data_IF_788278620345
#
_entry.id   IF_788278620345
#
_cell.length_a   1.000
_cell.length_b   1.000
_cell.length_c   1.000
_cell.angle_alpha   90.00
_cell.angle_beta   90.00
_cell.angle_gamma   90.00
#
_symmetry.space_group_name_H-M   'P 1'
#
loop_
_entity.id
_entity.type
_entity.pdbx_description
1 polymer ?
#
# COMPACT_ATOMS: atom_id res chain seq x y z
N UNK A 1 28.43 29.88 -56.84
CA UNK A 1 28.06 31.05 -55.33
C UNK A 1 28.45 30.17 -54.31
N UNK A 2 29.07 30.79 -53.40
CA UNK A 2 29.91 29.84 -52.39
C UNK A 2 28.95 29.93 -50.89
N UNK A 3 28.97 28.99 -50.11
CA UNK A 3 28.23 28.97 -48.65
C UNK A 3 28.98 30.19 -47.37
N UNK A 4 28.33 30.37 -46.49
CA UNK A 4 28.79 30.29 -44.90
C UNK A 4 27.46 30.91 -43.98
N UNK A 5 27.21 29.67 -43.02
CA UNK A 5 27.93 29.51 -41.68
C UNK A 5 28.82 31.08 -40.80
N UNK A 6 27.95 30.94 -40.15
CA UNK A 6 28.36 30.82 -38.31
C UNK A 6 29.37 31.58 -38.42
N UNK A 7 29.70 32.47 -37.36
CA UNK A 7 30.93 32.86 -36.58
C UNK A 7 30.04 33.80 -35.53
N UNK A 8 30.45 34.60 -34.13
CA UNK A 8 31.18 33.92 -33.38
C UNK A 8 31.13 34.52 -31.82
N UNK A 9 30.95 33.70 -30.33
CA UNK A 9 32.30 33.48 -29.95
C UNK A 9 33.34 34.55 -29.51
N UNK A 10 33.66 35.42 -28.55
CA UNK A 10 33.95 34.68 -26.96
C UNK A 10 34.59 35.91 -26.23
N UNK A 11 34.42 36.51 -25.28
CA UNK A 11 34.42 36.56 -24.00
C UNK A 11 34.49 36.86 -23.04
N UNK A 12 35.44 36.96 -21.38
CA UNK A 12 35.19 36.50 -20.25
C UNK A 12 36.25 37.50 -19.00
N UNK A 13 34.52 37.63 -18.27
CA UNK A 13 35.76 38.37 -17.19
C UNK A 13 34.99 38.12 -15.76
N UNK A 14 35.91 37.53 -14.43
CA UNK A 14 35.86 37.47 -13.44
C UNK A 14 35.85 38.42 -12.22
N UNK A 15 34.77 38.71 -11.29
CA UNK A 15 35.55 39.17 -10.20
C UNK A 15 34.31 38.61 -9.42
N UNK A 16 34.66 38.58 -7.71
CA UNK A 16 33.92 38.26 -6.88
C UNK A 16 34.53 38.40 -5.64
N UNK A 17 34.02 39.02 -3.87
CA UNK A 17 32.81 39.57 -4.00
C UNK A 17 33.51 40.78 -2.56
N UNK A 18 32.47 41.25 -1.93
CA UNK A 18 33.20 41.91 -1.01
C UNK A 18 31.56 42.31 0.28
N UNK A 19 32.02 42.43 1.71
CA UNK A 19 31.21 41.57 2.52
C UNK A 19 30.77 43.27 3.36
N UNK A 20 29.24 43.56 4.10
CA UNK A 20 29.50 43.97 5.18
C UNK A 20 29.50 45.72 5.55
N UNK A 21 29.13 46.40 6.86
CA UNK A 21 28.15 46.42 7.40
C UNK A 21 27.57 47.11 7.83
N UNK A 22 25.60 47.76 7.97
CA UNK A 22 25.17 48.29 9.57
C UNK A 22 24.00 48.05 9.59
N UNK A 23 23.23 47.61 10.81
CA UNK A 23 23.00 48.51 12.16
C UNK A 23 21.76 48.89 11.75
N UNK A 24 20.38 49.02 12.66
CA UNK A 24 19.72 49.18 12.92
C UNK A 24 19.02 50.79 13.84
N UNK A 25 17.74 51.33 13.44
CA UNK A 25 17.22 51.53 14.85
C UNK A 25 15.62 52.56 14.62
N UNK A 26 14.82 52.24 15.02
CA UNK A 26 13.07 52.92 15.84
C UNK A 26 12.47 54.48 14.86
N UNK A 27 11.83 54.65 14.63
CA UNK A 27 11.01 55.74 15.22
C UNK A 27 9.59 55.00 14.91
N UNK A 28 8.40 54.96 14.65
CA UNK A 28 7.13 55.65 16.45
C UNK A 28 6.23 56.57 16.11
N UNK A 29 4.83 56.19 16.16
CA UNK A 29 4.08 57.13 16.03
C UNK A 29 2.50 56.53 15.66
N UNK A 30 1.28 56.39 16.41
CA UNK A 30 0.57 56.89 17.25
C UNK A 30 -0.53 57.49 16.21
N UNK A 31 -2.07 57.57 16.55
CA UNK A 31 -2.51 57.57 17.90
C UNK A 31 -4.08 56.74 17.77
N UNK A 32 -4.47 57.13 19.10
CA UNK A 32 -6.02 56.90 19.12
C UNK A 32 -7.20 57.65 19.65
N UNK A 33 -7.95 57.55 19.25
CA UNK A 33 -9.20 58.44 20.13
C UNK A 33 -10.97 57.55 20.14
N UNK A 34 -11.36 57.15 20.99
CA UNK A 34 -11.67 57.01 22.58
C UNK A 34 -12.90 58.30 22.40
N UNK A 35 -13.68 58.09 23.09
CA UNK A 35 -14.73 57.92 24.41
C UNK A 35 -16.38 57.15 24.21
N UNK A 36 -16.90 56.90 25.37
CA UNK A 36 -17.14 57.70 26.86
C UNK A 36 -17.62 56.56 27.89
N UNK A 37 -17.54 57.13 29.11
CA UNK A 37 -18.01 56.11 30.43
C UNK A 37 -19.16 56.52 30.79
N UNK A 38 -20.08 55.35 31.24
CA UNK A 38 -21.18 55.83 32.92
C UNK A 38 -21.37 54.09 32.92
N UNK A 39 -21.76 53.92 34.42
CA UNK A 39 -22.16 52.99 35.19
C UNK A 39 -23.65 52.78 36.04
N UNK A 40 -24.12 51.60 36.27
CA UNK A 40 -24.93 51.05 37.10
C UNK A 40 -26.17 52.49 37.37
N UNK A 41 -27.34 52.09 38.40
CA UNK A 41 -27.95 50.65 39.11
C UNK A 41 -29.11 49.73 39.46
N UNK A 42 -29.71 48.92 39.74
CA UNK A 42 -30.62 48.43 40.36
C UNK A 42 -31.30 48.91 41.25
N UNK A 43 -33.29 48.78 41.13
CA UNK A 43 -34.08 47.52 41.89
C UNK A 43 -35.07 47.03 41.03
N UNK A 44 -36.06 46.50 41.78
CA UNK A 44 -37.00 45.50 41.41
C UNK A 44 -38.31 46.34 41.45
N UNK A 45 -39.34 45.50 41.14
CA UNK A 45 -40.25 44.33 41.95
C UNK A 45 -41.07 44.00 41.57
N UNK A 46 -41.18 42.12 41.96
CA UNK A 46 -42.59 41.16 42.65
C UNK A 46 -43.87 41.21 41.46
N UNK A 47 -44.35 39.72 41.65
CA UNK A 47 -46.09 38.84 41.40
C UNK A 47 -45.67 38.13 40.92
N UNK A 48 -46.44 36.83 41.66
CA UNK A 48 -47.26 36.17 42.61
C UNK A 48 -48.71 36.18 41.83
N UNK A 49 -49.46 34.99 42.13
CA UNK A 49 -49.35 34.33 42.93
C UNK A 49 -49.54 32.76 41.92
N UNK A 50 -50.29 31.67 42.20
CA UNK A 50 -50.50 30.61 43.12
C UNK A 50 -49.92 29.42 43.37
N UNK A 51 -51.13 28.53 44.08
CA UNK A 51 -50.99 27.66 45.21
C UNK A 51 -51.95 26.14 44.98
N UNK A 52 -51.06 24.57 45.13
CA UNK A 52 -51.45 23.67 45.80
C UNK A 52 -50.78 22.83 45.08
N UNK A 53 -49.95 21.83 46.08
CA UNK A 53 -50.17 20.75 47.07
C UNK A 53 -50.71 19.15 46.22
N UNK A 54 -49.78 17.90 46.72
CA UNK A 54 -49.64 17.70 47.97
C UNK A 54 -48.77 16.89 47.84
N UNK A 55 -47.75 15.83 48.84
CA UNK A 55 -47.28 15.39 49.12
C UNK A 55 -47.62 13.83 48.37
N UNK A 56 -46.81 13.06 48.44
CA UNK A 56 -45.18 11.97 49.14
C UNK A 56 -44.33 11.82 48.16
N UNK A 57 -42.82 11.55 48.77
CA UNK A 57 -42.10 11.65 50.20
C UNK A 57 -41.31 10.02 50.46
N UNK A 58 -39.94 9.61 49.23
CA UNK A 58 -39.18 8.78 49.72
C UNK A 58 -38.74 9.23 49.05
N UNK A 59 -37.26 10.05 49.56
CA UNK A 59 -35.85 9.35 49.67
C UNK A 59 -35.05 8.22 48.78
N UNK A 60 -34.21 7.75 48.65
CA UNK A 60 -32.78 8.70 49.11
C UNK A 60 -32.13 10.10 47.97
N UNK A 61 -31.18 11.08 48.43
CA UNK A 61 -30.38 12.05 47.71
C UNK A 61 -29.42 11.61 46.96
N UNK A 62 -28.54 12.88 46.27
CA UNK A 62 -27.73 12.20 45.12
C UNK A 62 -26.53 13.05 45.30
N UNK A 63 -26.11 13.92 44.11
CA UNK A 63 -25.23 13.13 42.86
C UNK A 63 -23.64 13.85 43.03
N UNK A 64 -22.31 13.57 42.25
CA UNK A 64 -21.61 14.29 41.64
C UNK A 64 -20.74 13.92 40.60
N UNK A 65 -20.33 14.69 39.35
CA UNK A 65 -20.02 14.87 38.41
C UNK A 65 -18.66 14.73 38.67
N UNK A 66 -17.74 14.10 37.56
CA UNK A 66 -16.69 14.44 36.99
C UNK A 66 -16.13 13.97 36.03
N UNK A 67 -15.06 15.05 35.58
CA UNK A 67 -15.07 15.27 33.75
C UNK A 67 -13.85 14.80 33.15
N UNK A 68 -13.64 14.68 31.94
CA UNK A 68 -12.89 14.62 31.56
C UNK A 68 -11.61 13.27 31.08
N UNK A 69 -11.42 12.85 30.06
CA UNK A 69 -10.65 13.08 29.13
C UNK A 69 -11.54 12.64 27.47
N UNK A 70 -11.08 13.57 26.24
CA UNK A 70 -11.53 12.98 25.13
C UNK A 70 -10.63 11.80 24.82
N UNK A 71 -11.27 10.41 24.29
CA UNK A 71 -10.41 9.73 23.26
C UNK A 71 -9.51 10.71 22.06
N UNK A 72 -8.62 10.40 21.84
CA UNK A 72 -7.67 11.19 20.86
C UNK A 72 -7.96 9.88 19.46
N UNK A 73 -8.73 10.36 18.44
CA UNK A 73 -8.82 9.46 16.86
C UNK A 73 -7.62 8.88 16.66
N UNK A 74 -7.65 7.43 17.07
CA UNK A 74 -5.67 6.74 16.59
C UNK A 74 -5.70 6.89 15.41
N UNK A 75 -4.97 6.94 15.39
CA UNK A 75 -4.25 7.41 13.65
C UNK A 75 -4.25 6.12 13.01
N UNK A 76 -5.22 6.02 11.96
CA UNK A 76 -5.47 5.36 10.94
C UNK A 76 -4.29 5.22 10.39
N UNK A 77 -3.39 4.29 10.16
CA UNK A 77 -2.54 3.99 8.85
C UNK A 77 -2.96 3.90 7.62
N UNK A 78 -2.05 5.07 6.63
CA UNK A 78 -2.57 4.54 5.30
C UNK A 78 -2.44 3.43 4.85
N UNK A 79 -3.13 2.37 5.23
CA UNK A 79 -3.02 0.94 4.73
C UNK A 79 -2.89 0.71 3.44
N UNK A 80 -1.99 -0.25 3.13
CA UNK A 80 -1.36 -0.40 1.53
C UNK A 80 -2.57 -0.78 0.62
N UNK A 81 -2.34 -0.22 -0.16
CA UNK A 81 -3.81 -0.92 -1.00
C UNK A 81 -3.50 -2.44 -2.20
N UNK A 82 -2.41 -2.63 -1.64
CA UNK A 82 -2.06 -4.13 -1.89
C UNK A 82 -2.15 -5.21 -0.84
N UNK A 83 -2.31 -4.66 0.30
CA UNK A 83 -2.72 -5.47 1.38
C UNK A 83 -3.77 -6.22 0.89
N UNK A 84 -4.48 -7.79 0.96
CA UNK A 84 -5.17 -8.18 0.44
C UNK A 84 -6.03 -8.32 1.71
N UNK A 85 -6.89 -7.09 1.10
CA UNK A 85 -8.27 -7.41 1.63
C UNK A 85 -8.75 -8.85 1.48
N UNK A 86 -9.59 -9.30 2.69
CA UNK A 86 -9.98 -10.74 3.29
C UNK A 86 -10.54 -10.89 1.87
N UNK A 87 -10.06 -12.26 0.99
CA UNK A 87 -10.88 -12.97 0.23
C UNK A 87 -12.03 -13.57 0.54
N UNK A 88 -13.00 -12.59 0.28
CA UNK A 88 -14.78 -13.10 0.21
C UNK A 88 -14.88 -14.54 0.00
N UNK A 89 -14.99 -14.93 0.78
CA UNK A 89 -15.32 -17.13 0.70
C UNK A 89 -16.62 -17.13 -0.47
N UNK A 90 -16.15 -16.83 -1.67
CA UNK A 90 -17.30 -16.02 -3.01
C UNK A 90 -16.57 -17.41 -3.93
N UNK A 91 -15.75 -18.13 -4.32
CA UNK A 91 -15.69 -19.49 -5.29
C UNK A 91 -16.39 -20.78 -4.56
N UNK A 92 -18.11 -21.46 -4.52
CA UNK A 92 -18.15 -22.46 -4.15
C UNK A 92 -17.26 -23.55 -5.10
N UNK A 93 -15.96 -23.80 -5.24
CA UNK A 93 -15.28 -25.09 -5.44
C UNK A 93 -15.51 -25.39 -3.94
N UNK A 94 -15.48 -26.76 -3.99
CA UNK A 94 -15.48 -27.82 -2.82
C UNK A 94 -14.16 -27.29 -2.26
N UNK A 95 -14.01 -27.16 -1.36
CA UNK A 95 -11.98 -26.74 -0.66
C UNK A 95 -10.71 -27.52 -1.89
N UNK A 96 -10.62 -26.54 -2.38
CA UNK A 96 -9.34 -26.66 -2.97
C UNK A 96 -8.35 -26.83 -1.87
N UNK A 97 -7.81 -28.23 -1.82
CA UNK A 97 -6.98 -28.79 -0.64
C UNK A 97 -5.96 -27.89 -0.64
N UNK A 98 -5.53 -27.78 0.10
CA UNK A 98 -4.25 -26.64 0.29
C UNK A 98 -2.94 -27.20 -0.54
N UNK A 99 -2.17 -26.59 -1.01
CA UNK A 99 -1.08 -26.58 -1.77
C UNK A 99 -0.07 -27.11 -1.05
N UNK A 100 0.15 -28.11 -0.94
CA UNK A 100 1.02 -29.40 -0.53
C UNK A 100 2.25 -28.49 -0.18
N UNK A 101 2.91 -28.75 1.69
CA UNK A 101 4.12 -27.92 1.71
C UNK A 101 5.38 -28.24 1.11
N UNK A 102 5.23 -29.74 0.94
CA UNK A 102 6.48 -29.75 -0.22
C UNK A 102 7.05 -28.89 -1.56
N UNK A 103 5.52 -28.06 -1.78
CA UNK A 103 5.55 -27.46 -2.97
C UNK A 103 6.81 -26.97 -3.14
N UNK A 104 7.51 -26.64 -4.45
CA UNK A 104 8.82 -25.76 -4.42
C UNK A 104 8.78 -24.45 -4.65
N UNK A 105 9.49 -23.49 -4.14
CA UNK A 105 9.55 -22.27 -3.94
C UNK A 105 10.69 -21.95 -4.63
N UNK A 106 10.89 -20.51 -4.99
CA UNK A 106 12.11 -20.21 -6.29
C UNK A 106 11.37 -18.51 -5.96
N UNK A 107 13.05 -17.88 -5.59
CA UNK A 107 12.95 -16.25 -4.78
C UNK A 107 12.65 -15.68 -6.26
N UNK A 108 12.85 -15.18 -7.41
CA UNK A 108 12.20 -14.80 -8.48
C UNK A 108 11.03 -15.43 -9.37
N UNK A 109 10.04 -16.04 -8.88
CA UNK A 109 8.70 -16.21 -9.75
C UNK A 109 8.05 -16.59 -8.78
N UNK A 110 6.88 -16.96 -9.23
CA UNK A 110 5.18 -16.55 -8.53
C UNK A 110 5.34 -18.06 -7.41
N UNK A 111 5.21 -17.78 -6.29
CA UNK A 111 5.15 -18.57 -5.11
C UNK A 111 3.51 -19.15 -5.01
N UNK A 112 2.68 -18.10 -5.11
CA UNK A 112 1.05 -18.33 -5.56
C UNK A 112 0.64 -18.92 -6.41
N UNK A 113 -0.64 -19.88 -6.27
CA UNK A 113 -1.54 -20.43 -7.35
C UNK A 113 -1.84 -19.39 -7.90
N UNK A 114 -1.44 -19.24 -9.30
CA UNK A 114 -2.67 -18.48 -10.21
C UNK A 114 -3.55 -19.01 -10.71
N UNK A 115 -4.52 -17.58 -10.84
CA UNK A 115 -5.83 -18.58 -11.49
C UNK A 115 -5.88 -17.57 -12.96
N UNK A 116 -6.60 -17.98 -14.01
CA UNK A 116 -6.91 -17.51 -14.99
C UNK A 116 -8.56 -16.40 -14.87
N UNK A 117 -8.32 -15.45 -15.39
CA UNK A 117 -9.85 -15.09 -15.86
C UNK A 117 -11.27 -16.08 -16.19
N UNK A 118 -11.24 -17.12 -16.74
CA UNK A 118 -11.61 -18.15 -17.25
C UNK A 118 -11.31 -19.33 -16.17
N UNK A 119 -11.08 -19.40 -15.05
CA UNK A 119 -11.22 -20.04 -13.97
C UNK A 119 -10.16 -21.06 -13.69
N UNK A 120 -9.10 -21.35 -14.71
CA UNK A 120 -7.97 -22.48 -14.83
C UNK A 120 -7.05 -22.28 -13.86
N UNK A 121 -6.70 -23.07 -13.21
CA UNK A 121 -5.19 -22.65 -12.35
C UNK A 121 -3.92 -22.89 -13.12
N UNK A 122 -2.83 -22.41 -12.15
CA UNK A 122 -1.81 -22.73 -12.91
C UNK A 122 -1.02 -22.41 -11.60
N UNK A 123 0.39 -23.54 -10.98
CA UNK A 123 1.41 -23.54 -10.80
C UNK A 123 3.14 -23.39 -11.04
N UNK A 124 3.81 -22.63 -10.16
CA UNK A 124 5.39 -22.55 -10.30
C UNK A 124 5.65 -23.71 -11.07
N UNK A 125 6.07 -24.69 -10.35
CA UNK A 125 6.03 -25.91 -9.99
C UNK A 125 5.11 -26.70 -9.67
N UNK A 126 4.62 -27.88 -10.97
CA UNK A 126 3.56 -28.39 -10.56
C UNK A 126 3.89 -29.60 -10.26
N UNK A 127 3.94 -30.54 -9.62
CA UNK A 127 4.15 -31.89 -9.28
C UNK A 127 5.12 -32.57 -10.08
N UNK A 128 6.12 -33.30 -9.57
CA UNK A 128 7.14 -34.43 -10.37
C UNK A 128 7.84 -33.57 -10.95
N UNK A 129 7.81 -32.47 -11.39
CA UNK A 129 9.29 -31.56 -12.07
C UNK A 129 10.30 -31.72 -11.27
N UNK A 130 10.25 -32.01 -9.63
CA UNK A 130 11.13 -31.39 -8.88
C UNK A 130 12.49 -32.30 -9.33
N UNK A 131 13.03 -33.63 -9.89
CA UNK A 131 13.90 -34.46 -10.53
C UNK A 131 14.55 -33.38 -11.87
N UNK A 132 13.67 -32.86 -12.24
CA UNK A 132 13.85 -32.02 -13.74
C UNK A 132 14.74 -31.40 -13.41
N UNK A 133 15.84 -31.65 -14.00
CA UNK A 133 17.50 -30.88 -13.85
C UNK A 133 16.97 -29.34 -14.60
N UNK A 134 17.52 -28.59 -14.10
CA UNK A 134 17.12 -27.48 -14.96
C UNK A 134 17.39 -26.94 -16.29
N UNK A 135 18.30 -27.67 -16.98
CA UNK A 135 18.59 -28.00 -18.18
C UNK A 135 17.40 -28.55 -18.96
N UNK A 136 16.55 -29.26 -18.43
CA UNK A 136 15.13 -29.70 -18.80
C UNK A 136 13.89 -28.99 -18.52
N UNK A 137 13.83 -28.08 -17.59
CA UNK A 137 12.47 -27.67 -17.14
C UNK A 137 13.04 -25.61 -17.29
N UNK A 138 14.13 -25.15 -17.75
CA UNK A 138 14.38 -23.72 -18.03
C UNK A 138 14.03 -23.38 -16.94
N UNK A 139 14.33 -23.59 -15.64
CA UNK A 139 13.97 -22.69 -14.05
C UNK A 139 15.36 -23.10 -13.68
N UNK A 140 15.17 -22.02 -12.35
CA UNK A 140 16.13 -22.33 -11.58
C UNK A 140 15.87 -23.79 -10.40
N UNK A 141 16.89 -23.96 -9.72
CA UNK A 141 16.40 -24.78 -8.51
C UNK A 141 15.78 -24.21 -7.54
N UNK A 142 14.83 -24.65 -6.80
CA UNK A 142 13.87 -24.15 -5.62
C UNK A 142 14.85 -24.48 -4.23
N UNK A 143 14.63 -23.31 -3.75
CA UNK A 143 15.91 -22.81 -2.45
C UNK A 143 14.90 -23.57 -0.98
N UNK A 144 13.21 -23.47 -1.42
CA UNK A 144 12.68 -23.57 -0.17
C UNK A 144 11.39 -24.74 -1.21
N UNK A 145 10.51 -24.95 0.14
CA UNK A 145 8.47 -25.47 -0.03
C UNK A 145 7.83 -24.38 0.35
N UNK A 146 6.94 -24.35 0.36
CA UNK A 146 5.61 -23.87 0.99
C UNK A 146 5.68 -23.86 2.90
N UNK A 147 5.88 -25.21 2.98
CA UNK A 147 5.99 -25.14 4.50
C UNK A 147 7.21 -25.01 5.14
N UNK A 148 8.68 -24.65 4.71
CA UNK A 148 9.63 -24.53 4.61
C UNK A 148 10.23 -22.93 4.60
N UNK A 149 9.32 -21.94 3.83
CA UNK A 149 9.93 -20.25 3.35
C UNK A 149 9.80 -19.80 4.80
N UNK A 150 8.97 -19.45 4.82
CA UNK A 150 8.97 -18.69 6.96
C UNK A 150 10.07 -18.58 7.42
N UNK A 151 10.41 -19.59 7.71
CA UNK A 151 11.68 -20.54 8.70
C UNK A 151 12.51 -20.23 8.39
N UNK A 152 13.05 -20.75 6.69
CA UNK A 152 14.41 -19.96 6.30
C UNK A 152 14.72 -19.10 6.42
N UNK A 153 13.77 -18.16 6.09
CA UNK A 153 14.17 -17.00 5.55
C UNK A 153 13.83 -15.34 7.02
N UNK A 154 13.60 -16.22 7.79
CA UNK A 154 13.47 -15.84 9.58
C UNK A 154 14.68 -16.07 9.71
N UNK A 155 15.16 -17.27 9.83
CA UNK A 155 16.55 -17.59 10.24
C UNK A 155 17.63 -16.96 9.67
N UNK A 156 17.91 -16.69 7.84
CA UNK A 156 18.31 -16.18 7.70
C UNK A 156 18.58 -14.26 8.07
N UNK A 157 17.56 -13.71 8.33
CA UNK A 157 17.37 -12.52 8.55
C UNK A 157 18.19 -12.26 10.05
N UNK A 158 17.38 -13.05 10.78
CA UNK A 158 18.29 -13.21 12.14
C UNK A 158 19.89 -13.35 12.12
N UNK A 159 20.26 -14.25 11.38
CA UNK A 159 21.67 -14.71 11.40
C UNK A 159 22.66 -13.76 10.60
N UNK A 160 21.94 -12.53 9.18
CA UNK A 160 22.61 -12.02 9.08
C UNK A 160 22.16 -10.51 9.52
N UNK A 161 21.34 -9.89 10.63
CA UNK A 161 20.98 -8.88 11.37
C UNK A 161 20.25 -8.98 12.40
N UNK A 162 20.85 -9.79 14.06
CA UNK A 162 20.17 -10.07 15.01
C UNK A 162 19.01 -8.98 15.84
N UNK A 163 19.36 -7.88 14.75
CA UNK A 163 18.18 -7.07 15.81
C UNK A 163 17.12 -7.12 15.08
N UNK A 164 16.82 -8.00 13.66
CA UNK A 164 15.65 -8.27 13.32
C UNK A 164 14.59 -8.70 14.37
N UNK A 165 15.73 -9.82 15.24
CA UNK A 165 14.58 -11.03 16.06
C UNK A 165 13.38 -10.15 16.71
N UNK A 166 13.78 -9.01 17.71
CA UNK A 166 12.64 -8.40 18.63
C UNK A 166 11.07 -8.31 17.26
N UNK A 167 11.54 -7.67 16.38
CA UNK A 167 10.26 -7.17 15.00
C UNK A 167 9.47 -8.13 14.76
N UNK A 168 10.95 -9.68 14.22
CA UNK A 168 9.84 -10.89 14.28
C UNK A 168 9.24 -11.12 15.30
N UNK A 169 9.84 -11.41 16.23
CA UNK A 169 8.73 -11.99 17.26
C UNK A 169 7.38 -11.07 17.74
N UNK A 170 7.88 -9.94 17.56
CA UNK A 170 6.36 -9.28 18.16
C UNK A 170 5.47 -9.42 16.68
N UNK A 171 5.94 -9.64 15.37
CA UNK A 171 4.77 -9.30 14.33
C UNK A 171 5.17 -10.97 13.12
N UNK A 172 4.77 -12.32 13.50
CA UNK A 172 5.06 -13.14 12.63
C UNK A 172 4.18 -12.91 10.88
N UNK A 173 4.78 -12.90 10.58
CA UNK A 173 4.50 -12.28 8.59
C UNK A 173 3.82 -13.54 7.96
N UNK A 174 1.99 -13.29 7.87
CA UNK A 174 1.09 -14.46 7.40
C UNK A 174 1.42 -14.61 6.06
N UNK A 175 2.30 -13.69 5.23
CA UNK A 175 2.33 -13.37 4.06
C UNK A 175 2.94 -14.34 3.32
N UNK A 176 3.91 -15.11 3.65
CA UNK A 176 4.78 -15.79 3.47
C UNK A 176 4.86 -17.34 4.19
N UNK A 177 3.88 -17.20 5.24
CA UNK A 177 3.43 -18.48 5.44
C UNK A 177 3.09 -19.93 4.84
N UNK A 178 2.54 -20.69 5.29
CA UNK A 178 2.01 -22.11 4.54
C UNK A 178 0.60 -21.49 3.63
N UNK A 179 0.04 -20.90 5.14
CA UNK A 179 -1.57 -20.59 4.62
C UNK A 179 -1.40 -19.44 3.65
N UNK A 180 -0.51 -18.16 3.88
CA UNK A 180 -0.67 -17.11 2.76
C UNK A 180 0.15 -17.31 1.39
N UNK A 181 1.08 -18.64 1.14
CA UNK A 181 1.54 -19.57 0.08
C UNK A 181 0.43 -20.21 -0.08
N UNK A 182 -1.12 -20.75 0.15
CA UNK A 182 -1.82 -21.37 -0.10
C UNK A 182 -3.00 -20.73 -1.13
N UNK A 183 -3.07 -18.95 -0.93
CA UNK A 183 -3.86 -18.33 -1.60
C UNK A 183 -3.78 -18.60 -2.90
N UNK A 184 -5.11 -18.88 -3.52
CA UNK A 184 -5.07 -18.57 -4.93
C UNK A 184 -5.43 -17.65 -5.64
N UNK A 185 -4.60 -16.62 -6.25
CA UNK A 185 -4.61 -15.21 -6.75
C UNK A 185 -4.55 -15.17 -8.16
N UNK A 186 -5.97 -14.27 -8.44
CA UNK A 186 -6.45 -14.38 -10.18
C UNK A 186 -5.54 -12.73 -10.46
N UNK A 187 -4.38 -13.10 -11.30
CA UNK A 187 -3.73 -11.88 -11.56
C UNK A 187 -4.56 -10.66 -12.16
N UNK A 188 -5.21 -10.60 -13.03
CA UNK A 188 -6.17 -9.83 -13.40
C UNK A 188 -7.17 -8.79 -12.63
N UNK A 189 -8.26 -9.61 -11.54
CA UNK A 189 -8.11 -9.07 -10.61
C UNK A 189 -7.92 -8.23 -9.48
N UNK A 190 -6.76 -8.66 -9.74
CA UNK A 190 -5.85 -8.66 -8.36
C UNK A 190 -5.20 -6.82 -9.10
N UNK A 191 -4.76 -7.01 -9.81
CA UNK A 191 -3.94 -5.65 -10.79
C UNK A 191 -5.31 -4.86 -11.14
N UNK A 192 -6.88 -5.40 -11.49
CA UNK A 192 -8.04 -4.27 -11.51
C UNK A 192 -8.32 -4.00 -10.33
N UNK A 193 -8.11 -4.58 -9.00
CA UNK A 193 -8.18 -4.04 -7.89
C UNK A 193 -7.29 -3.04 -7.12
N UNK A 194 -5.89 -3.42 -8.12
CA UNK A 194 -4.75 -2.58 -7.05
C UNK A 194 -5.20 -0.38 -7.70
N UNK A 195 -5.79 -0.85 -9.11
CA UNK A 195 -5.87 0.30 -10.22
C UNK A 195 -6.80 1.17 -9.24
N UNK A 196 -8.27 0.42 -8.75
CA UNK A 196 -9.32 0.55 -8.06
C UNK A 196 -9.05 1.35 -6.75
N UNK A 197 -8.26 1.00 -5.89
CA UNK A 197 -7.33 1.41 -4.72
C UNK A 197 -6.87 2.39 -5.11
N UNK A 198 -5.92 3.00 -5.82
CA UNK A 198 -5.02 3.97 -6.02
C UNK A 198 -5.57 5.16 -5.49
N UNK A 199 -4.56 5.45 -4.32
CA UNK A 199 -5.13 7.38 -3.45
C UNK A 199 -6.89 7.19 -3.55
N UNK A 200 -7.37 6.14 -2.43
CA UNK A 200 -8.55 6.15 -2.03
C UNK A 200 -8.26 5.28 -0.71
N UNK A 201 -9.12 5.50 0.40
CA UNK A 201 -9.03 4.63 1.59
C UNK A 201 -9.69 3.25 1.17
N UNK A 202 -8.94 2.04 2.16
CA UNK A 202 -9.36 0.64 1.74
C UNK A 202 -11.46 0.18 1.70
N UNK A 203 -11.78 1.18 2.56
CA UNK A 203 -13.25 1.05 2.52
C UNK A 203 -13.82 1.97 1.36
N UNK A 204 -13.25 3.10 0.85
CA UNK A 204 -13.94 3.63 -0.68
C UNK A 204 -13.07 2.63 -1.77
N UNK A 205 -12.05 1.73 -1.73
CA UNK A 205 -11.38 0.72 -2.46
C UNK A 205 -13.10 -0.37 -2.70
N UNK A 206 -13.12 -0.69 -1.86
CA UNK A 206 -14.42 -1.63 -1.47
C UNK A 206 -15.50 -1.31 -2.07
N UNK A 207 -15.88 -0.42 -1.48
CA UNK A 207 -17.42 0.18 -1.93
C UNK A 207 -16.84 0.69 -3.99
N UNK A 208 -16.23 1.15 -4.57
CA UNK A 208 -15.91 1.02 -5.56
C UNK A 208 -15.71 -0.30 -6.26
N UNK A 209 -15.22 -1.30 -5.82
CA UNK A 209 -15.17 -2.68 -6.23
C UNK A 209 -16.30 -3.41 -6.47
N UNK A 210 -17.39 -3.47 -5.44
CA UNK A 210 -17.73 -3.87 -5.11
C UNK A 210 -19.45 -3.34 -6.15
N UNK A 211 -19.19 -2.20 -6.30
CA UNK A 211 -20.00 -1.17 -7.20
C UNK A 211 -19.71 -2.00 -8.65
N UNK A 212 -18.23 -1.59 -8.85
CA UNK A 212 -17.31 -2.65 -10.53
C UNK A 212 -18.04 -3.41 -10.42
N UNK A 213 -17.96 -4.70 -9.82
CA UNK A 213 -18.43 -5.84 -9.83
C UNK A 213 -20.33 -5.77 -10.05
N UNK A 214 -20.81 -5.17 -9.78
CA UNK A 214 -22.58 -5.54 -9.78
C UNK A 214 -22.67 -4.49 -10.95
N UNK A 215 -22.23 -4.14 -12.10
CA UNK A 215 -22.43 -3.70 -13.56
C UNK A 215 -22.04 -5.02 -14.52
N UNK A 216 -21.75 -6.15 -13.88
CA UNK A 216 -21.29 -7.07 -14.55
C UNK A 216 -22.10 -8.64 -14.14
N UNK A 217 -22.74 -8.41 -13.19
CA UNK A 217 -23.87 -8.65 -12.38
C UNK A 217 -25.37 -8.61 -12.43
N UNK A 218 -25.66 -8.08 -13.46
CA UNK A 218 -27.94 -7.25 -13.07
C UNK A 218 -28.12 -7.87 -14.01
N UNK A 219 -28.51 -9.12 -14.85
CA UNK A 219 -29.01 -9.64 -16.13
C UNK A 219 -29.96 -10.25 -15.09
N UNK A 220 -31.21 -10.89 -15.78
CA UNK A 220 -32.49 -11.43 -15.95
C UNK A 220 -32.46 -13.08 -15.14
N UNK A 221 -31.38 -13.66 -15.39
CA UNK A 221 -30.97 -14.84 -15.01
C UNK A 221 -31.00 -15.24 -13.51
N UNK A 222 -30.90 -14.02 -12.89
CA UNK A 222 -30.99 -13.68 -10.97
C UNK A 222 -32.13 -14.27 -10.47
N UNK A 223 -32.84 -15.67 -10.61
CA UNK A 223 -34.24 -16.78 -9.93
C UNK A 223 -33.49 -17.25 -9.17
N UNK A 224 -33.37 -16.30 -7.98
CA UNK A 224 -34.02 -16.69 -6.65
C UNK A 224 -33.05 -17.41 -5.59
N UNK A 225 -31.53 -17.64 -6.08
CA UNK A 225 -30.81 -18.68 -5.94
C UNK A 225 -29.19 -17.53 -5.33
N UNK A 226 -28.50 -18.38 -4.14
CA UNK A 226 -27.25 -17.71 -3.79
C UNK A 226 -26.09 -17.86 -4.91
N UNK A 227 -26.21 -17.10 -5.69
CA UNK A 227 -24.93 -17.10 -6.60
C UNK A 227 -23.89 -15.97 -6.21
N UNK A 228 -23.18 -16.51 -5.90
CA UNK A 228 -21.55 -15.45 -5.78
C UNK A 228 -21.59 -14.41 -7.07
N UNK A 229 -21.57 -12.73 -6.57
CA UNK A 229 -21.15 -12.34 -7.72
C UNK A 229 -19.23 -12.59 -8.20
N UNK A 230 -19.58 -12.55 -9.61
CA UNK A 230 -18.33 -13.63 -10.74
C UNK A 230 -17.72 -11.87 -10.90
N UNK A 231 -16.59 -11.68 -10.30
CA UNK A 231 -15.27 -10.58 -11.17
C UNK A 231 -15.78 -10.90 -12.76
N UNK A 232 -15.65 -9.59 -13.14
CA UNK A 232 -16.09 -9.59 -14.79
C UNK A 232 -14.40 -10.10 -15.42
N UNK A 233 -14.71 -11.06 -16.76
CA UNK A 233 -14.04 -11.20 -17.85
C UNK A 233 -13.08 -9.40 -18.26
N UNK A 234 -11.89 -9.75 -18.64
CA UNK A 234 -11.25 -8.41 -19.56
C UNK A 234 -12.30 -8.64 -20.54
N UNK A 235 -12.64 -9.41 -21.43
CA UNK A 235 -13.95 -9.08 -22.87
C UNK A 235 -14.97 -8.28 -22.20
N UNK A 236 -15.08 -8.53 -21.53
CA UNK A 236 -16.95 -7.95 -20.66
C UNK A 236 -16.41 -6.66 -20.24
N UNK A 237 -15.60 -6.01 -19.71
CA UNK A 237 -14.98 -4.54 -19.73
C UNK A 237 -14.76 -3.92 -20.96
N UNK A 238 -14.48 -4.98 -21.39
CA UNK A 238 -13.53 -3.94 -22.95
C UNK A 238 -15.46 -3.47 -24.09
N UNK A 239 -16.47 -4.33 -23.23
CA UNK A 239 -17.65 -4.15 -24.26
C UNK A 239 -18.29 -2.61 -22.96
N UNK A 240 -17.82 -2.67 -22.22
CA UNK A 240 -18.55 -1.60 -21.24
C UNK A 240 -18.02 -0.71 -21.69
N UNK A 241 -18.65 0.44 -21.88
CA UNK A 241 -18.35 1.78 -21.87
C UNK A 241 -17.53 2.47 -20.70
N UNK A 242 -16.48 3.77 -21.01
CA UNK A 242 -16.15 4.74 -19.99
C UNK A 242 -17.13 5.52 -19.20
N UNK A 243 -17.73 5.71 -19.34
CA UNK A 243 -18.85 6.40 -18.94
C UNK A 243 -19.80 5.57 -17.76
N UNK A 244 -20.13 4.34 -18.24
CA UNK A 244 -20.58 3.75 -17.42
C UNK A 244 -20.01 3.20 -16.46
N UNK A 245 -18.61 2.43 -16.87
CA UNK A 245 -17.35 1.67 -16.09
C UNK A 245 -17.43 3.40 -14.81
N UNK A 246 -17.73 4.52 -15.06
CA UNK A 246 -17.71 5.81 -14.21
C UNK A 246 -18.75 5.62 -12.87
N UNK A 247 -20.08 4.71 -13.18
CA UNK A 247 -20.85 5.03 -12.54
C UNK A 247 -20.64 4.24 -10.98
N UNK A 248 -19.59 3.18 -11.14
CA UNK A 248 -19.40 2.33 -9.86
C UNK A 248 -18.59 3.63 -8.94
N UNK A 249 -18.27 4.72 -9.55
CA UNK A 249 -17.28 5.38 -8.60
C UNK A 249 -15.53 5.42 -8.94
N UNK A 250 -15.54 5.26 -10.19
CA UNK A 250 -14.14 5.19 -10.89
C UNK A 250 -14.05 6.42 -11.75
N UNK A 251 -12.74 7.05 -11.24
CA UNK A 251 -12.37 8.30 -12.49
C UNK A 251 -12.11 7.98 -13.01
N UNK A 252 -12.45 9.15 -14.20
CA UNK A 252 -12.23 8.89 -15.51
C UNK A 252 -10.58 8.14 -15.93
N UNK A 253 -9.52 8.59 -15.81
CA UNK A 253 -8.20 7.53 -15.40
C UNK A 253 -8.61 6.27 -15.01
N UNK A 254 -8.95 6.11 -14.33
CA UNK A 254 -8.79 4.86 -13.77
C UNK A 254 -9.81 3.83 -14.33
N UNK A 255 -10.78 4.52 -15.05
CA UNK A 255 -11.48 3.19 -15.90
C UNK A 255 -11.11 3.01 -17.61
N UNK A 256 -10.01 4.08 -17.61
CA UNK A 256 -9.21 4.08 -18.73
C UNK A 256 -8.37 2.73 -18.65
N UNK A 257 -7.15 3.01 -17.51
CA UNK A 257 -6.34 2.22 -17.25
C UNK A 257 -7.20 0.63 -16.76
N UNK A 258 -7.76 0.77 -16.46
CA UNK A 258 -8.67 -0.72 -16.31
C UNK A 258 -9.68 -0.99 -17.83
N UNK A 259 -9.83 -0.46 -18.81
CA UNK A 259 -10.23 -1.01 -19.95
C UNK A 259 -9.17 -1.23 -20.72
N UNK A 260 -7.85 -0.36 -20.75
CA UNK A 260 -6.68 -0.57 -21.42
C UNK A 260 -5.87 -2.02 -20.67
N UNK A 261 -5.75 -2.17 -19.66
CA UNK A 261 -5.44 -3.53 -18.95
C UNK A 261 -6.00 -4.87 -19.38
N UNK A 262 -7.75 -4.62 -19.75
CA UNK A 262 -8.63 -5.55 -19.81
C UNK A 262 -8.15 -6.12 -21.17
N UNK A 263 -8.19 -4.41 -22.34
CA UNK A 263 -7.54 -5.13 -23.69
C UNK A 263 -6.49 -5.93 -24.07
N UNK A 264 -5.09 -5.89 -22.84
CA UNK A 264 -4.17 -6.42 -22.85
C UNK A 264 -4.19 -7.88 -22.87
N UNK A 265 -5.04 -8.21 -21.62
CA UNK A 265 -5.74 -9.65 -21.32
C UNK A 265 -6.16 -10.06 -22.64
N UNK A 266 -7.27 -9.59 -22.87
CA UNK A 266 -8.41 -10.19 -24.00
C UNK A 266 -7.52 -10.21 -25.16
N UNK A 267 -6.53 -9.90 -25.78
CA UNK A 267 -5.50 -9.93 -27.08
C UNK A 267 -4.40 -10.80 -26.65
N UNK A 268 -4.17 -11.48 -25.40
CA UNK A 268 -2.71 -12.13 -25.14
C UNK A 268 -1.79 -11.69 -24.92
N UNK A 269 -1.47 -10.14 -24.75
CA UNK A 269 -0.10 -9.75 -24.54
C UNK A 269 -0.04 -9.57 -23.06
N UNK A 270 -1.39 -9.89 -22.17
CA UNK A 270 -0.50 -10.44 -20.45
C UNK A 270 -1.74 -11.59 -20.26
N UNK A 271 -1.09 -12.54 -19.61
CA UNK A 271 -2.00 -13.55 -19.23
C UNK A 271 -1.22 -14.09 -17.82
N UNK A 272 -2.24 -14.76 -17.01
CA UNK A 272 -1.95 -15.46 -15.82
C UNK A 272 -0.56 -16.45 -16.11
N UNK A 273 -0.31 -17.23 -17.59
CA UNK A 273 0.77 -17.68 -18.02
C UNK A 273 1.80 -16.93 -18.30
N UNK A 274 1.96 -15.73 -18.58
CA UNK A 274 2.96 -14.87 -19.10
C UNK A 274 3.34 -14.36 -17.45
N UNK A 275 2.43 -13.83 -17.26
CA UNK A 275 3.25 -13.63 -15.41
C UNK A 275 3.80 -14.51 -14.61
N UNK A 276 3.37 -15.87 -14.78
CA UNK A 276 3.74 -17.10 -14.23
C UNK A 276 5.67 -16.98 -14.16
N UNK A 277 5.53 -17.47 -15.87
CA UNK A 277 7.20 -17.63 -16.54
C UNK A 277 7.72 -16.40 -16.51
N UNK A 278 7.64 -15.21 -16.48
CA UNK A 278 8.36 -13.99 -16.45
C UNK A 278 9.26 -13.46 -15.65
N UNK A 279 10.24 -13.33 -15.42
CA UNK A 279 11.64 -12.74 -14.90
C UNK A 279 11.00 -12.01 -14.21
N UNK A 280 11.54 -11.41 -12.47
CA UNK A 280 11.18 -9.90 -12.01
C UNK A 280 11.82 -8.19 -13.08
N UNK A 281 12.78 -8.42 -13.83
CA UNK A 281 13.08 -7.31 -15.31
C UNK A 281 11.33 -7.67 -15.84
N UNK A 282 10.96 -8.68 -16.41
CA UNK A 282 9.89 -9.11 -17.70
C UNK A 282 8.77 -8.85 -17.70
N UNK A 283 8.62 -8.75 -15.50
CA UNK A 283 7.48 -8.64 -15.02
C UNK A 283 7.19 -6.84 -15.22
N UNK A 284 8.24 -6.61 -14.53
CA UNK A 284 8.05 -4.72 -14.41
C UNK A 284 8.07 -4.20 -15.71
N UNK A 285 8.71 -4.41 -16.76
CA UNK A 285 8.37 -4.32 -18.65
C UNK A 285 7.09 -4.22 -18.88
N UNK A 286 6.51 -5.46 -18.62
CA UNK A 286 5.59 -5.75 -19.30
C UNK A 286 4.53 -5.18 -17.99
N UNK A 287 4.39 -5.00 -17.01
CA UNK A 287 3.31 -4.44 -16.42
C UNK A 287 3.14 -2.89 -16.23
N UNK A 288 4.52 -1.96 -16.72
CA UNK A 288 4.77 -0.75 -16.29
C UNK A 288 4.93 -0.31 -17.43
N UNK A 289 4.42 -1.03 -19.04
CA UNK A 289 3.95 -1.01 -19.98
C UNK A 289 2.10 -0.44 -19.62
N UNK A 290 2.02 -1.29 -19.25
CA UNK A 290 0.05 -0.36 -18.45
C UNK A 290 0.21 0.63 -17.99
N UNK A 291 -0.67 1.61 -18.78
CA UNK A 291 -0.46 3.29 -18.24
C UNK A 291 -1.71 2.72 -16.97
N UNK A 292 -1.45 3.01 -15.95
CA UNK A 292 -1.91 3.29 -14.29
C UNK A 292 -0.95 2.12 -13.46
N UNK A 293 -0.05 1.52 -13.79
CA UNK A 293 0.73 0.68 -13.06
C UNK A 293 2.07 1.27 -13.47
N UNK A 294 2.80 1.96 -12.15
CA UNK A 294 4.04 2.20 -11.90
C UNK A 294 4.48 1.36 -11.06
N UNK A 295 6.23 1.60 -11.61
CA UNK A 295 7.54 0.52 -10.75
C UNK A 295 6.74 -0.03 -8.85
N UNK A 296 6.49 0.86 -8.31
CA UNK A 296 5.77 0.38 -7.12
C UNK A 296 4.92 -0.10 -7.19
N UNK A 297 3.99 -0.01 -8.01
CA UNK A 297 2.95 -0.91 -8.18
C UNK A 297 2.93 -2.42 -8.58
N UNK A 298 3.68 -2.35 -9.72
CA UNK A 298 4.44 -3.81 -9.68
C UNK A 298 5.16 -4.65 -8.63
N UNK A 299 6.04 -4.12 -8.17
CA UNK A 299 6.87 -4.27 -7.14
C UNK A 299 6.15 -5.04 -5.82
N UNK A 300 4.84 -4.05 -5.64
CA UNK A 300 3.58 -4.60 -4.44
C UNK A 300 3.12 -6.01 -5.22
N UNK A 301 2.73 -5.22 -6.32
CA UNK A 301 2.05 -7.07 -6.50
C UNK A 301 3.04 -8.27 -6.94
N UNK A 302 4.36 -8.03 -7.47
CA UNK A 302 5.10 -9.18 -7.16
C UNK A 302 5.43 -9.96 -5.53
N UNK A 303 5.18 -9.18 -4.66
CA UNK A 303 5.38 -9.15 -3.14
C UNK A 303 4.13 -10.00 -2.87
N UNK A 304 2.82 -8.95 -2.71
CA UNK A 304 1.78 -9.51 -1.72
C UNK A 304 0.46 -10.42 -2.94
N UNK A 305 0.87 -10.42 -4.73
CA UNK A 305 -0.10 -11.36 -5.23
C UNK A 305 0.01 -12.49 -5.73
N UNK A 306 2.06 -12.03 -6.13
CA UNK A 306 2.81 -13.19 -7.01
C UNK A 306 3.62 -13.95 -5.50
N UNK A 307 3.65 -13.68 -4.69
CA UNK A 307 4.65 -13.90 -3.31
C UNK A 307 5.82 -14.31 -3.97
N UNK A 308 6.50 -13.56 -4.69
CA UNK A 308 8.28 -13.37 -4.59
C UNK A 308 8.93 -13.13 -3.04
N UNK A 309 9.55 -13.97 -3.15
CA UNK A 309 10.01 -13.97 -1.86
C UNK A 309 11.05 -12.42 -1.89
N UNK A 310 12.04 -11.79 -2.79
CA UNK A 310 12.89 -11.09 -3.35
C UNK A 310 12.73 -10.01 -3.56
N UNK A 311 12.19 -8.89 -3.77
CA UNK A 311 11.29 -8.03 -4.42
C UNK A 311 11.86 -6.88 -3.28
N UNK A 312 12.25 -5.58 -3.49
CA UNK A 312 12.53 -4.71 -2.50
C UNK A 312 12.21 -3.08 -2.97
N UNK A 313 11.56 -2.85 -3.01
CA UNK A 313 10.90 -1.34 -3.28
C UNK A 313 11.46 -0.17 -2.92
N UNK A 314 12.65 0.34 -3.13
CA UNK A 314 13.45 1.80 -3.05
C UNK A 314 11.95 2.82 -3.41
N UNK A 315 11.41 3.01 -3.81
CA UNK A 315 10.44 3.69 -3.92
C UNK A 315 9.29 4.24 -3.20
N UNK A 316 9.26 3.02 -1.97
CA UNK A 316 7.99 2.93 -1.05
C UNK A 316 8.81 3.84 0.08
N UNK A 317 7.71 4.59 0.62
CA UNK A 317 7.80 5.90 1.47
C UNK A 317 7.63 5.28 3.00
N UNK A 318 7.62 4.01 3.17
CA UNK A 318 7.23 3.31 4.57
C UNK A 318 8.34 2.42 4.47
N UNK A 319 8.90 2.09 3.33
CA UNK A 319 10.19 1.02 3.50
C UNK A 319 11.70 2.21 3.43
N UNK A 320 11.19 3.39 2.91
CA UNK A 320 12.82 4.25 2.92
C UNK A 320 12.55 4.62 4.51
N UNK A 321 11.48 4.46 5.37
CA UNK A 321 11.40 5.35 6.92
C UNK A 321 11.76 4.18 7.49
N UNK A 322 11.15 3.09 7.53
CA UNK A 322 12.01 2.02 8.25
C UNK A 322 13.01 1.53 7.84
N UNK A 323 13.63 1.38 6.92
CA UNK A 323 15.74 1.41 6.52
C UNK A 323 16.22 2.55 7.30
N UNK A 324 15.60 3.41 7.41
CA UNK A 324 16.16 4.56 7.52
C UNK A 324 16.34 4.69 9.08
N UNK A 325 15.17 4.00 9.89
CA UNK A 325 14.97 3.73 11.32
C UNK A 325 16.13 3.11 11.77
N UNK A 326 15.73 1.49 10.88
CA UNK A 326 16.66 0.36 11.35
C UNK A 326 18.25 0.48 11.02
N UNK A 327 18.64 1.69 10.61
CA UNK A 327 20.07 1.95 10.46
C UNK A 327 20.36 3.32 11.48
N UNK A 328 19.69 3.79 12.76
CA UNK A 328 19.80 4.69 13.55
C UNK A 328 19.31 6.03 13.80
N UNK A 329 19.06 6.30 12.27
CA UNK A 329 18.20 7.64 11.75
C UNK A 329 17.09 8.00 12.47
N UNK A 330 17.36 9.35 12.81
CA UNK A 330 16.05 10.03 13.26
C UNK A 330 14.87 10.26 12.08
N UNK A 331 13.97 9.55 12.16
CA UNK A 331 13.37 9.74 11.22
C UNK A 331 12.76 10.92 10.84
N UNK A 332 11.87 11.30 12.71
CA UNK A 332 11.78 13.27 12.63
C UNK A 332 11.97 13.92 12.08
N UNK A 333 13.94 14.16 12.52
CA UNK A 333 14.29 15.12 11.98
C UNK A 333 14.69 14.94 9.97
N UNK A 334 14.48 14.05 9.86
CA UNK A 334 14.80 13.89 7.87
C UNK A 334 12.91 14.50 7.46
N UNK A 335 12.16 13.59 8.21
CA UNK A 335 10.74 13.99 7.07
C UNK A 335 10.72 15.60 7.02
N UNK A 336 10.87 16.47 7.81
CA UNK A 336 11.37 17.98 7.84
C UNK A 336 12.39 18.46 6.87
N UNK A 337 13.05 17.50 6.18
CA UNK A 337 14.67 18.38 5.27
C UNK A 337 14.38 17.27 3.89
N UNK A 338 13.27 16.45 3.63
CA UNK A 338 13.20 16.01 2.28
C UNK A 338 12.15 16.02 0.85
N UNK A 339 13.08 16.93 0.11
CA UNK A 339 12.84 17.59 -0.88
C UNK A 339 12.94 16.51 -2.06
N UNK A 340 11.87 15.47 -2.86
CA UNK A 340 12.51 15.14 -3.69
C UNK A 340 11.48 12.98 -3.99
N UNK A 341 11.91 12.23 -4.05
CA UNK A 341 11.61 10.53 -4.18
C UNK A 341 12.02 9.89 -3.21
N UNK A 342 12.77 10.49 -2.43
CA UNK A 342 14.04 9.59 -1.15
C UNK A 342 14.14 11.00 -0.13
N UNK A 343 13.01 10.44 0.40
CA UNK A 343 12.85 11.13 1.63
C UNK A 343 13.57 10.92 3.20
N UNK A 344 13.78 9.42 3.45
CA UNK A 344 14.43 9.60 4.60
C UNK A 344 15.80 8.52 4.15
N UNK A 345 16.01 7.74 3.25
CA UNK A 345 17.23 7.56 2.91
C UNK A 345 17.15 7.35 1.53
N UNK A 346 18.55 6.93 0.85
CA UNK A 346 19.06 7.32 -0.50
C UNK A 346 18.84 5.57 -1.13
N UNK A 347 18.41 5.86 -2.34
CA UNK A 347 18.50 4.83 -3.32
C UNK A 347 19.24 4.07 -3.16
N UNK A 348 20.80 4.12 -3.07
CA UNK A 348 22.34 3.52 -3.06
C UNK A 348 22.23 2.89 -1.48
N UNK A 349 22.18 3.73 -0.51
CA UNK A 349 22.20 3.01 1.09
C UNK A 349 21.01 1.96 0.95
N UNK A 350 19.98 2.07 0.21
CA UNK A 350 18.50 1.22 0.28
C UNK A 350 19.04 0.02 -0.12
N UNK A 351 19.73 -0.14 -1.00
CA UNK A 351 20.05 -1.10 -1.72
C UNK A 351 21.26 -2.05 -1.34
N UNK A 352 22.18 -1.44 -0.96
CA UNK A 352 23.48 -1.75 -0.30
C UNK A 352 22.87 -2.48 0.97
N UNK A 353 21.60 -2.06 2.30
CA UNK A 353 21.07 -2.41 3.13
C UNK A 353 19.91 -3.44 2.62
N UNK A 354 19.32 -3.53 1.56
CA UNK A 354 18.84 -4.63 1.61
C UNK A 354 19.10 -5.71 0.84
N UNK A 355 20.50 -5.66 -0.10
CA UNK A 355 21.23 -7.10 -0.37
C UNK A 355 22.01 -8.16 0.35
N UNK A 356 22.52 -7.24 1.95
CA UNK A 356 22.50 -8.18 2.78
C UNK A 356 21.48 -9.22 3.34
N UNK A 357 20.25 -9.36 2.48
CA UNK A 357 19.11 -10.29 2.89
C UNK A 357 18.30 -10.57 1.93
N UNK A 358 19.02 -11.18 0.67
CA UNK A 358 19.03 -11.56 -0.33
C UNK A 358 19.17 -13.20 -0.24
N UNK A 359 18.88 -13.90 -0.38
CA UNK A 359 17.20 -13.77 -1.25
C UNK A 359 16.23 -14.12 -0.77
N UNK A 360 15.57 -13.48 0.23
CA UNK A 360 14.57 -12.90 1.21
C UNK A 360 14.32 -11.40 1.34
N UNK A 361 14.38 -10.74 0.39
CA UNK A 361 14.48 -9.06 0.79
C UNK A 361 12.58 -8.94 0.49
N UNK A 362 11.99 -9.68 0.44
CA UNK A 362 10.13 -9.27 0.20
C UNK A 362 9.96 -9.50 1.91
N UNK A 363 10.42 -10.19 2.34
CA UNK A 363 10.61 -10.44 4.14
C UNK A 363 11.36 -9.63 5.09
N UNK A 364 12.35 -8.69 4.70
CA UNK A 364 13.56 -7.92 5.05
C UNK A 364 12.39 -6.89 4.86
N UNK A 365 11.43 -6.45 3.82
CA UNK A 365 10.78 -5.10 3.26
C UNK A 365 9.50 -5.26 3.98
N UNK A 366 9.12 -6.51 4.47
CA UNK A 366 7.85 -6.45 5.23
C UNK A 366 8.07 -6.07 6.44
N UNK A 367 9.45 -6.63 7.28
CA UNK A 367 9.57 -6.17 8.46
C UNK A 367 9.90 -4.16 8.80
N UNK A 368 10.45 -3.92 7.70
CA UNK A 368 10.82 -2.58 8.02
C UNK A 368 9.57 -1.65 7.69
N UNK A 369 8.28 -2.21 7.57
CA UNK A 369 6.84 -1.61 7.84
C UNK A 369 6.03 -1.94 9.13
N UNK A 370 7.53 -2.44 9.61
CA UNK A 370 7.08 -2.46 11.33
C UNK A 370 8.23 -2.27 12.53
N UNK A 371 9.07 -2.07 11.89
CA UNK A 371 10.73 -1.13 12.60
C UNK A 371 9.81 -0.09 13.39
N UNK A 372 8.86 0.95 12.92
CA UNK A 372 7.98 2.03 13.89
C UNK A 372 7.78 1.67 14.73
N UNK A 373 6.60 0.27 15.01
CA UNK A 373 5.77 0.03 16.13
C UNK A 373 6.71 -1.03 17.02
N UNK A 374 7.69 -1.42 17.07
CA UNK A 374 8.72 -2.02 17.85
C UNK A 374 9.96 -0.44 18.43
N UNK A 375 10.33 -0.79 19.87
CA UNK A 375 11.37 0.29 20.66
C UNK A 375 12.62 -0.05 20.01
N UNK A 376 12.47 1.05 19.02
CA UNK A 376 13.67 1.54 18.20
C UNK A 376 15.68 1.70 18.88
N UNK A 377 15.50 1.66 19.64
CA UNK A 377 16.30 1.32 20.83
C UNK A 377 17.29 0.76 20.95
N UNK A 378 16.73 -0.50 21.00
CA UNK A 378 16.96 -1.93 21.03
C UNK A 378 17.05 -2.29 19.86
N UNK A 379 17.28 -1.19 18.63
CA UNK A 379 17.57 -1.68 17.20
C UNK A 379 19.28 -0.80 17.14
N UNK A 380 19.94 -0.16 18.03
CA UNK A 380 20.86 0.79 18.52
C UNK A 380 21.88 0.27 19.21
N UNK A 381 21.56 -0.82 19.83
CA UNK A 381 22.79 -1.53 20.40
C UNK A 381 23.27 -2.99 19.43
#
# INVERSE_FOLDING_TARGET
MALRRSARLSAVTNSVPSLQPSIQQKKINRAQQSNGITKARKPSTKGKKAINSDLERTLANPPQIKTTAADDPAKQEPGNIFDPIPTDRSISRLHSTPPPLDRPVEPHRTNATLLTPHGSSLVAYPPGIEDASPSKTGRPRPTATTGTLLDKAVAHLIATDPRLEPVISQYPCPLFSPEGLAEEVEPFRSLVSSIIGQQVSGAAAKSIRDKFVALFNSGDGANGASEAKRFPTPEEIIQCDIATLRTAGLSQRKAEYIQGLSQKFANGELSARILLNASDEELVEKLTAVRGLGKWSVEMFACFALKRIDVFSTGDLGVQRGCAAFVGKDVSKLKAKGGGKFKYMAEKDMLELAAKFAPYRSLFMWYMWRVENVDVAVLTT
#
